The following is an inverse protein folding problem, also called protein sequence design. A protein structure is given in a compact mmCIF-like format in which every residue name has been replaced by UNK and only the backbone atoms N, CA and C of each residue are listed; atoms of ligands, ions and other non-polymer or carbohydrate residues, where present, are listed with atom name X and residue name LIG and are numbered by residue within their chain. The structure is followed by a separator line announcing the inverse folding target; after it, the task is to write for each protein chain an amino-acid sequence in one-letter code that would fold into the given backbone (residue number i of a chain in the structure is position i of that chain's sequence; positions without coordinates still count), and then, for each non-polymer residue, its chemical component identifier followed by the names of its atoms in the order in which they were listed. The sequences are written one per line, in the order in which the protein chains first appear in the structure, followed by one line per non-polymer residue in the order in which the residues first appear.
data_IF_421439286047
#
_entry.id   IF_421439286047
#
_cell.length_a   1.000
_cell.length_b   1.000
_cell.length_c   1.000
_cell.angle_alpha   90.00
_cell.angle_beta   90.00
_cell.angle_gamma   90.00
#
_symmetry.space_group_name_H-M   'P 1'
#
loop_
_entity.id
_entity.type
_entity.pdbx_description
1 polymer ?
#
# COMPACT_ATOMS: atom_id res chain seq x y z
N UNK A 1 -36.22 -11.14 -0.81
CA UNK A 1 -35.33 -10.42 0.00
C UNK A 1 -34.08 -11.16 -0.41
N UNK A 2 -33.80 -12.18 -0.16
CA UNK A 2 -33.28 -13.75 -0.37
C UNK A 2 -32.24 -13.79 -1.57
N UNK A 3 -32.78 -13.28 -2.79
CA UNK A 3 -31.74 -13.16 -3.78
C UNK A 3 -31.20 -12.40 -4.55
N UNK A 4 -31.57 -11.38 -3.81
CA UNK A 4 -30.39 -10.19 -4.16
C UNK A 4 -29.30 -10.18 -2.59
N UNK A 5 -29.08 -10.94 -1.69
CA UNK A 5 -28.45 -11.00 -0.73
C UNK A 5 -27.61 -12.13 -1.03
N UNK A 6 -28.15 -13.26 -1.47
CA UNK A 6 -27.09 -14.23 -2.01
C UNK A 6 -26.54 -13.91 -3.68
N UNK A 7 -27.00 -12.55 -4.33
CA UNK A 7 -26.63 -12.27 -5.51
C UNK A 7 -25.11 -11.35 -5.05
N UNK A 8 -25.16 -10.75 -3.87
CA UNK A 8 -24.76 -10.14 -3.10
C UNK A 8 -23.23 -10.88 -2.48
N UNK A 9 -23.50 -11.43 -1.83
CA UNK A 9 -22.71 -12.56 -1.35
C UNK A 9 -21.87 -12.99 -2.35
N UNK A 10 -22.43 -13.38 -3.25
CA UNK A 10 -21.78 -14.56 -4.31
C UNK A 10 -20.70 -13.22 -5.43
N UNK A 11 -21.10 -11.81 -5.57
CA UNK A 11 -20.55 -11.10 -6.23
C UNK A 11 -19.00 -10.66 -5.30
N UNK A 12 -19.19 -10.37 -4.22
CA UNK A 12 -18.15 -10.17 -2.87
C UNK A 12 -17.22 -11.52 -3.24
N UNK A 13 -17.72 -12.68 -2.85
CA UNK A 13 -16.93 -14.00 -3.33
C UNK A 13 -16.31 -14.10 -4.68
N UNK A 14 -16.51 -13.17 -5.42
CA UNK A 14 -15.76 -13.75 -6.68
C UNK A 14 -14.65 -12.11 -7.26
N UNK A 15 -15.30 -11.15 -6.35
CA UNK A 15 -14.20 -10.01 -5.86
C UNK A 15 -12.88 -10.74 -5.01
N UNK A 16 -13.41 -11.43 -4.03
CA UNK A 16 -12.28 -12.04 -3.22
C UNK A 16 -11.46 -12.89 -4.39
N UNK A 17 -12.08 -14.08 -4.98
CA UNK A 17 -11.33 -14.58 -5.37
C UNK A 17 -10.11 -14.04 -6.66
N UNK A 18 -10.92 -12.81 -7.06
CA UNK A 18 -10.14 -12.34 -8.08
C UNK A 18 -9.09 -11.29 -7.02
N UNK A 19 -8.91 -10.60 -6.17
CA UNK A 19 -8.09 -10.30 -4.79
C UNK A 19 -7.04 -11.75 -5.09
N UNK A 20 -7.32 -12.98 -4.79
CA UNK A 20 -6.39 -13.94 -4.80
C UNK A 20 -5.69 -14.05 -5.94
N UNK A 21 -6.35 -14.05 -7.25
CA UNK A 21 -5.67 -14.57 -8.58
C UNK A 21 -4.55 -13.46 -8.75
N UNK A 22 -4.99 -11.95 -8.43
CA UNK A 22 -3.89 -11.22 -8.46
C UNK A 22 -2.90 -11.52 -7.62
N UNK A 23 -3.10 -11.63 -6.11
CA UNK A 23 -1.64 -11.92 -5.49
C UNK A 23 -1.00 -12.80 -5.72
N UNK A 24 -1.53 -13.94 -6.24
CA UNK A 24 -0.98 -15.53 -7.04
C UNK A 24 0.09 -14.78 -7.98
N UNK A 25 -0.42 -13.93 -9.11
CA UNK A 25 -0.16 -13.47 -9.95
C UNK A 25 1.78 -12.95 -9.38
N UNK A 26 0.98 -11.55 -8.34
CA UNK A 26 2.07 -10.79 -8.06
C UNK A 26 3.65 -11.95 -7.72
N UNK A 27 3.07 -12.73 -6.72
CA UNK A 27 4.21 -13.56 -5.88
C UNK A 27 4.93 -14.68 -7.14
N UNK A 28 4.33 -15.48 -7.93
CA UNK A 28 5.12 -15.90 -9.52
C UNK A 28 5.75 -14.56 -10.12
N UNK A 29 5.17 -13.94 -10.03
CA UNK A 29 6.00 -12.69 -11.20
C UNK A 29 7.39 -12.48 -10.26
N UNK A 30 7.67 -11.97 -9.06
CA UNK A 30 8.23 -12.28 -7.74
C UNK A 30 9.05 -13.02 -8.37
N UNK A 31 8.83 -14.49 -7.83
CA UNK A 31 9.64 -15.48 -7.78
C UNK A 31 10.53 -15.56 -9.21
N UNK A 32 9.71 -15.40 -10.64
CA UNK A 32 10.35 -15.63 -11.71
C UNK A 32 11.03 -14.44 -11.88
N UNK A 33 10.90 -13.00 -11.33
CA UNK A 33 12.10 -12.31 -11.08
C UNK A 33 13.26 -12.23 -10.76
N UNK A 34 13.07 -13.40 -9.96
CA UNK A 34 14.09 -13.87 -8.65
C UNK A 34 14.57 -12.42 -8.23
N UNK A 35 13.57 -11.96 -7.40
CA UNK A 35 13.35 -11.09 -6.08
C UNK A 35 13.89 -11.10 -4.88
N UNK A 36 14.13 -10.51 -3.90
CA UNK A 36 14.39 -10.49 -2.73
C UNK A 36 13.89 -11.79 -2.23
N UNK A 37 13.80 -12.48 -1.26
CA UNK A 37 13.96 -13.53 -0.21
C UNK A 37 12.45 -12.84 0.49
N UNK A 38 12.76 -11.58 0.76
CA UNK A 38 12.20 -10.56 2.02
C UNK A 38 10.92 -9.79 1.08
N UNK A 39 10.63 -9.56 0.15
CA UNK A 39 9.91 -9.13 -1.18
C UNK A 39 9.01 -10.29 -1.40
N UNK A 40 8.98 -11.52 -1.56
CA UNK A 40 8.69 -13.12 -1.82
C UNK A 40 7.87 -13.01 -0.73
N UNK A 41 8.87 -12.88 0.37
CA UNK A 41 7.67 -13.37 1.71
C UNK A 41 6.82 -12.30 2.19
N UNK A 42 6.86 -10.95 1.93
CA UNK A 42 5.68 -10.19 1.94
C UNK A 42 4.60 -10.75 0.80
N UNK A 43 4.88 -11.19 -0.34
CA UNK A 43 3.93 -11.20 -1.09
C UNK A 43 3.00 -12.50 -0.92
N UNK A 44 4.11 -13.22 -0.24
CA UNK A 44 3.21 -14.73 0.30
C UNK A 44 1.93 -14.24 1.87
N UNK A 45 2.96 -13.14 2.31
CA UNK A 45 1.58 -12.96 3.47
C UNK A 45 0.64 -12.42 2.91
N UNK A 46 0.88 -11.28 1.86
CA UNK A 46 -0.33 -10.68 1.24
C UNK A 46 -1.39 -11.98 0.29
N UNK A 47 -0.69 -12.77 0.06
CA UNK A 47 -1.41 -13.95 -0.58
C UNK A 47 -2.56 -15.20 0.63
N UNK A 48 -1.30 -15.10 1.60
CA UNK A 48 -2.39 -15.28 2.52
C UNK A 48 -3.44 -15.11 3.33
N UNK A 49 -3.33 -13.54 3.09
CA UNK A 49 -4.33 -12.73 3.78
C UNK A 49 -5.73 -12.13 2.52
N UNK A 50 -5.48 -12.56 1.69
CA UNK A 50 -5.80 -12.47 0.24
C UNK A 50 -6.94 -13.88 0.08
N UNK A 51 -6.21 -15.17 0.43
CA UNK A 51 -7.02 -16.42 0.73
C UNK A 51 -7.73 -16.77 1.82
N UNK A 52 -7.36 -15.88 2.99
CA UNK A 52 -8.54 -16.28 3.88
C UNK A 52 -9.55 -15.10 3.82
N UNK A 53 -9.43 -14.18 3.36
CA UNK A 53 -10.67 -13.23 2.69
C UNK A 53 -10.92 -13.64 1.93
N UNK A 54 -10.98 -14.71 0.97
CA UNK A 54 -11.82 -15.21 0.03
C UNK A 54 -12.71 -16.70 1.04
N UNK A 55 -12.02 -17.01 1.56
CA UNK A 55 -12.32 -18.32 2.37
C UNK A 55 -13.19 -17.82 3.63
N UNK A 56 -13.38 -16.73 3.97
CA UNK A 56 -14.26 -15.80 4.97
C UNK A 56 -15.94 -15.43 4.28
N UNK A 57 -15.42 -15.38 2.76
CA UNK A 57 -16.81 -14.37 1.84
C UNK A 57 -17.47 -15.75 1.12
N UNK A 58 -16.80 -17.29 1.05
CA UNK A 58 -16.88 -18.33 0.54
C UNK A 58 -18.37 -18.68 2.00
N UNK A 59 -17.51 -18.42 2.90
CA UNK A 59 -18.43 -19.08 4.26
C UNK A 59 -19.59 -18.13 4.28
N UNK A 60 -19.40 -17.42 3.97
CA UNK A 60 -20.98 -16.18 4.05
C UNK A 60 -22.04 -16.83 3.15
N UNK A 61 -21.30 -17.17 2.00
CA UNK A 61 -22.29 -17.64 0.73
C UNK A 61 -22.85 -18.83 0.60
N UNK A 62 -22.09 -19.58 1.73
CA UNK A 62 -22.29 -20.89 1.42
C UNK A 62 -23.50 -20.99 2.71
N UNK A 63 -23.87 -19.84 3.58
CA UNK A 63 -24.43 -20.37 4.60
C UNK A 63 -25.89 -19.59 4.23
N UNK A 64 -26.29 -18.94 2.83
CA UNK A 64 -27.11 -18.63 2.23
C UNK A 64 -27.73 -19.55 1.01
N UNK A 65 -27.28 -20.74 0.82
CA UNK A 65 -27.73 -22.07 -0.06
C UNK A 65 -28.17 -23.09 0.36
N UNK A 66 -28.66 -23.75 -0.44
CA UNK A 66 -29.51 -24.70 -0.47
C UNK A 66 -28.43 -26.10 -0.71
N UNK A 67 -28.77 -27.36 -0.26
CA UNK A 67 -27.69 -28.30 -0.31
C UNK A 67 -27.33 -28.80 -1.17
N UNK A 68 -27.83 -28.79 -2.57
CA UNK A 68 -27.53 -29.22 -3.79
C UNK A 68 -26.41 -27.90 -4.31
N UNK A 69 -27.04 -26.79 -4.40
CA UNK A 69 -25.98 -25.63 -4.16
C UNK A 69 -24.83 -25.52 -4.10
N UNK A 70 -24.66 -25.67 -2.47
CA UNK A 70 -23.58 -25.63 -1.52
C UNK A 70 -22.61 -26.80 -1.75
N UNK A 71 -23.00 -27.77 -2.29
CA UNK A 71 -21.82 -28.61 -2.92
C UNK A 71 -21.30 -28.76 -3.88
N UNK A 72 -21.43 -27.87 -4.91
CA UNK A 72 -20.89 -27.12 -6.20
C UNK A 72 -20.27 -26.27 -5.69
N UNK A 73 -20.60 -25.23 -4.58
CA UNK A 73 -20.14 -24.38 -3.77
C UNK A 73 -18.79 -24.50 -3.61
N UNK A 74 -18.99 -25.50 -2.59
CA UNK A 74 -17.49 -26.13 -2.09
C UNK A 74 -16.67 -27.01 -3.33
N UNK A 75 -17.22 -27.31 -4.00
CA UNK A 75 -15.88 -27.92 -5.35
C UNK A 75 -15.70 -26.78 -5.70
N UNK A 76 -15.93 -26.06 -5.72
CA UNK A 76 -15.50 -24.51 -6.13
C UNK A 76 -14.30 -24.14 -5.60
N UNK A 77 -14.54 -24.06 -4.14
CA UNK A 77 -13.41 -23.52 -3.72
C UNK A 77 -12.25 -25.02 -3.40
N UNK A 78 -12.55 -25.91 -3.13
CA UNK A 78 -11.65 -27.34 -3.76
C UNK A 78 -10.28 -26.52 -4.64
N UNK A 79 -11.33 -26.18 -5.96
CA UNK A 79 -10.63 -26.11 -7.05
C UNK A 79 -9.50 -24.99 -6.98
N UNK A 80 -9.59 -23.77 -6.04
CA UNK A 80 -9.38 -22.83 -5.98
C UNK A 80 -7.85 -22.98 -4.95
N UNK A 81 -8.33 -23.93 -3.93
CA UNK A 81 -7.36 -24.72 -2.75
C UNK A 81 -6.22 -25.22 -3.52
N UNK A 82 -6.70 -26.28 -4.48
CA UNK A 82 -5.78 -27.00 -5.14
C UNK A 82 -4.99 -26.35 -6.51
N UNK A 83 -4.89 -24.94 -6.76
CA UNK A 83 -4.57 -23.66 -7.55
C UNK A 83 -3.66 -23.49 -6.97
N UNK A 84 -3.63 -22.68 -5.78
CA UNK A 84 -3.32 -22.34 -4.76
C UNK A 84 -1.78 -23.12 -3.95
N UNK A 85 -2.30 -24.33 -4.50
CA UNK A 85 -1.31 -25.38 -3.51
C UNK A 85 0.06 -25.59 -4.20
N UNK A 86 -0.32 -25.78 -5.36
CA UNK A 86 0.29 -25.84 -6.72
C UNK A 86 1.61 -24.74 -7.05
N UNK A 87 1.51 -24.03 -6.07
CA UNK A 87 2.17 -22.30 -6.12
C UNK A 87 3.31 -22.35 -5.51
N UNK A 88 2.59 -22.85 -4.32
CA UNK A 88 3.75 -22.91 -2.76
C UNK A 88 4.93 -24.36 -3.12
N UNK A 89 4.93 -25.28 -4.16
CA UNK A 89 6.05 -26.23 -4.28
C UNK A 89 7.06 -25.66 -4.90
N UNK A 90 7.36 -24.01 -4.80
CA UNK A 90 8.20 -23.27 -5.23
C UNK A 90 9.25 -23.09 -3.61
N UNK A 91 8.42 -23.32 -2.73
CA UNK A 91 8.88 -22.83 -1.53
C UNK A 91 10.17 -23.18 -0.93
N UNK A 92 10.67 -24.67 -1.35
CA UNK A 92 11.40 -25.52 -1.03
C UNK A 92 12.59 -24.40 -1.85
N UNK A 93 12.86 -23.40 -2.04
CA UNK A 93 13.92 -23.04 -2.39
C UNK A 93 14.19 -21.81 -1.58
N UNK A 94 13.66 -21.46 -0.98
CA UNK A 94 13.45 -20.29 0.41
C UNK A 94 14.59 -21.18 1.43
N UNK A 95 14.04 -22.36 1.80
CA UNK A 95 14.64 -22.66 3.13
C UNK A 95 15.81 -23.58 3.04
N UNK A 96 16.79 -23.83 2.27
CA UNK A 96 18.30 -23.82 2.11
C UNK A 96 19.58 -22.62 1.80
N UNK A 97 19.65 -22.01 2.55
CA UNK A 97 21.01 -21.40 3.18
C UNK A 97 20.74 -20.30 4.21
N UNK A 98 20.88 -21.28 5.79
CA UNK A 98 21.81 -20.89 6.82
C UNK A 98 22.50 -21.65 7.04
N UNK A 99 23.69 -21.33 6.91
CA UNK A 99 25.19 -22.46 7.28
C UNK A 99 24.88 -21.83 9.32
N UNK A 100 25.10 -23.05 9.67
CA UNK A 100 25.38 -22.86 11.22
C UNK A 100 26.31 -22.17 11.77
N UNK A 101 26.37 -21.20 12.70
CA UNK A 101 27.38 -20.63 14.14
C UNK A 101 26.47 -20.24 14.71
N UNK A 102 26.88 -20.39 15.81
CA UNK A 102 26.24 -20.04 17.33
C UNK A 102 27.33 -19.26 17.61
N UNK A 103 27.04 -18.15 18.43
CA UNK A 103 27.22 -17.98 19.81
C UNK A 103 26.11 -16.68 20.09
N UNK A 104 25.95 -16.45 21.44
CA UNK A 104 25.58 -15.75 22.01
C UNK A 104 25.97 -14.88 22.87
N UNK A 105 25.17 -13.76 23.06
CA UNK A 105 25.61 -12.74 24.35
C UNK A 105 25.04 -11.43 24.77
N UNK A 106 24.15 -11.46 25.50
CA UNK A 106 24.11 -10.31 26.26
C UNK A 106 23.97 -9.01 26.12
N UNK A 107 22.72 -8.12 26.26
CA UNK A 107 22.64 -7.47 27.51
C UNK A 107 22.49 -6.14 27.31
N UNK A 108 21.51 -5.32 27.54
CA UNK A 108 21.16 -4.51 28.82
C UNK A 108 20.14 -3.31 28.67
N UNK A 109 19.20 -3.50 29.66
CA UNK A 109 17.94 -2.51 29.40
C UNK A 109 18.72 -0.74 29.80
N UNK A 110 17.57 0.49 29.41
CA UNK A 110 17.34 1.58 29.89
C UNK A 110 16.66 2.05 29.04
N UNK A 111 14.92 2.83 29.78
CA UNK A 111 14.63 3.26 30.39
C UNK A 111 14.56 4.88 29.80
N UNK A 112 13.28 5.40 29.35
CA UNK A 112 12.25 5.83 29.32
C UNK A 112 12.45 7.62 29.78
N UNK A 113 12.31 8.25 29.12
CA UNK A 113 11.31 9.83 29.13
C UNK A 113 10.90 10.55 28.50
N UNK A 114 9.88 10.74 27.49
CA UNK A 114 8.54 11.65 27.81
C UNK A 114 9.11 12.80 28.47
N UNK A 115 8.99 14.08 27.01
CA UNK A 115 8.40 15.30 26.94
C UNK A 115 7.74 15.41 26.62
N UNK A 116 6.31 15.85 27.12
CA UNK A 116 5.32 16.58 26.31
C UNK A 116 6.00 17.84 26.39
N UNK A 117 5.86 18.70 25.11
CA UNK A 117 5.11 20.09 25.14
C UNK A 117 4.07 20.35 23.79
N UNK A 118 2.96 20.50 23.96
CA UNK A 118 2.38 21.11 22.98
C UNK A 118 2.12 22.68 22.97
N UNK A 119 2.93 23.17 21.83
CA UNK A 119 2.08 24.45 21.80
C UNK A 119 1.83 24.92 19.98
N UNK A 120 0.61 25.25 19.82
CA UNK A 120 0.51 26.11 18.91
C UNK A 120 0.76 27.17 18.05
N UNK A 121 0.02 27.68 17.18
CA UNK A 121 0.53 28.94 16.46
C UNK A 121 1.73 29.27 15.59
N UNK A 122 2.00 29.25 14.03
CA UNK A 122 1.25 30.25 13.47
C UNK A 122 2.40 31.36 12.95
N UNK A 123 2.51 31.74 12.03
CA UNK A 123 3.65 32.46 11.31
C UNK A 123 3.20 34.33 11.24
N UNK A 124 3.93 35.19 11.70
CA UNK A 124 4.54 35.88 11.09
C UNK A 124 5.57 37.04 11.56
N UNK A 125 6.10 37.47 10.86
CA UNK A 125 6.88 39.18 11.00
C UNK A 125 7.37 39.30 12.39
N UNK A 126 9.03 40.12 12.50
CA UNK A 126 9.44 40.79 11.23
C UNK A 126 11.00 41.04 11.76
N UNK A 127 12.05 41.21 10.92
CA UNK A 127 13.39 42.48 11.36
C UNK A 127 13.16 43.60 10.33
N UNK A 128 13.07 44.93 10.99
CA UNK A 128 13.41 46.09 10.77
C UNK A 128 14.24 46.49 9.40
N UNK A 129 14.32 47.37 8.32
CA UNK A 129 15.08 48.63 8.94
C UNK A 129 14.48 49.29 7.38
N UNK A 130 13.82 50.97 7.62
CA UNK A 130 14.00 51.97 7.44
C UNK A 130 14.19 52.62 5.90
N UNK A 131 14.28 53.67 5.31
CA UNK A 131 14.16 55.25 4.62
C UNK A 131 12.78 54.88 3.57
N UNK A 132 12.05 55.84 3.18
CA UNK A 132 12.04 57.65 3.03
C UNK A 132 10.55 58.15 3.14
N UNK A 133 10.82 59.54 3.04
CA UNK A 133 9.78 60.27 3.58
C UNK A 133 8.64 60.91 2.11
N UNK A 134 7.54 60.99 2.78
CA UNK A 134 6.21 61.80 2.43
C UNK A 134 5.93 62.01 0.37
N UNK A 135 5.19 61.66 0.73
CA UNK A 135 3.89 61.87 -0.06
C UNK A 135 3.97 62.79 -1.63
N UNK A 136 3.43 61.83 -2.64
CA UNK A 136 3.04 62.94 -3.62
C UNK A 136 1.60 62.10 -4.38
N UNK A 137 0.54 63.09 -4.20
CA UNK A 137 -0.70 62.56 -4.54
C UNK A 137 -0.80 62.72 -5.68
N UNK A 138 -1.40 60.82 -6.27
CA UNK A 138 -2.08 60.73 -6.83
C UNK A 138 -3.32 60.45 -7.17
N UNK A 139 -4.12 60.70 -7.81
CA UNK A 139 -5.72 60.42 -8.36
C UNK A 139 -5.95 59.78 -7.79
N UNK A 140 -7.06 59.17 -7.69
CA UNK A 140 -8.26 57.66 -7.12
C UNK A 140 -8.38 57.47 -8.39
N UNK A 141 -7.62 56.13 -9.18
CA UNK A 141 -8.00 55.09 -9.49
C UNK A 141 -8.53 54.11 -9.06
N UNK A 142 -9.17 53.53 -9.19
CA UNK A 142 -10.45 52.48 -8.87
C UNK A 142 -9.31 50.98 -9.56
N UNK A 143 -8.16 50.82 -8.65
CA UNK A 143 -7.34 49.76 -8.76
C UNK A 143 -8.23 48.21 -8.29
N UNK A 144 -8.75 47.74 -9.41
CA UNK A 144 -9.21 46.57 -9.20
C UNK A 144 -8.47 45.54 -8.31
N UNK A 145 -8.67 44.67 -7.64
CA UNK A 145 -8.12 43.72 -6.33
C UNK A 145 -7.42 42.92 -7.76
N UNK A 146 -6.41 42.80 -7.14
CA UNK A 146 -5.45 41.48 -8.36
C UNK A 146 -5.91 40.55 -7.05
N UNK A 147 -6.47 39.75 -7.93
CA UNK A 147 -7.01 38.07 -7.18
C UNK A 147 -6.04 37.52 -8.14
N UNK A 148 -4.85 36.90 -6.85
CA UNK A 148 -4.25 35.78 -7.27
C UNK A 148 -4.78 34.37 -7.67
N UNK A 149 -5.31 33.56 -8.68
CA UNK A 149 -5.86 32.41 -8.86
C UNK A 149 -4.83 31.52 -8.92
N UNK A 150 -4.36 31.33 -7.29
CA UNK A 150 -3.79 29.83 -7.64
C UNK A 150 -4.35 28.85 -8.16
N UNK A 151 -3.77 27.84 -9.70
CA UNK A 151 -3.92 26.82 -10.17
C UNK A 151 -4.42 25.43 -9.68
N UNK A 152 -5.18 24.88 -9.40
CA UNK A 152 -4.64 23.57 -8.69
C UNK A 152 -3.51 22.61 -9.71
N UNK A 153 -2.39 22.27 -7.83
CA UNK A 153 -1.67 21.23 -8.57
C UNK A 153 -1.48 20.28 -9.32
N UNK A 154 -1.30 19.92 -10.40
CA UNK A 154 -1.84 18.49 -11.47
C UNK A 154 -1.11 17.56 -11.63
N UNK A 155 -1.77 16.61 -10.37
CA UNK A 155 -0.99 15.44 -10.54
C UNK A 155 -0.49 14.56 -11.74
N UNK A 156 0.70 13.91 -11.86
CA UNK A 156 1.35 12.93 -12.91
C UNK A 156 0.32 12.22 -12.86
N UNK A 157 -0.22 12.19 -14.24
CA UNK A 157 -1.23 10.79 -14.82
C UNK A 157 -0.07 9.43 -15.49
N UNK A 158 -0.47 8.71 -14.40
CA UNK A 158 0.48 7.55 -14.54
C UNK A 158 0.49 6.99 -16.48
N UNK A 159 0.56 7.16 -17.55
CA UNK A 159 0.38 6.95 -18.80
C UNK A 159 0.97 5.39 -18.63
N UNK A 160 1.09 4.42 -18.32
CA UNK A 160 1.49 3.13 -18.27
C UNK A 160 0.60 2.61 -18.68
N UNK A 161 0.40 0.87 -18.75
CA UNK A 161 0.12 -0.49 -18.37
C UNK A 161 -0.57 -0.52 -17.19
N UNK A 162 -1.87 -0.73 -16.57
CA UNK A 162 -1.81 -0.37 -14.77
C UNK A 162 -1.44 -1.56 -14.23
N UNK A 163 -1.03 -2.56 -14.91
CA UNK A 163 -0.20 -3.74 -14.56
C UNK A 163 1.22 -3.71 -14.23
N UNK A 164 1.88 -2.72 -14.94
CA UNK A 164 3.09 -1.94 -14.58
C UNK A 164 3.62 -0.85 -13.26
N UNK A 165 1.80 -1.20 -12.63
CA UNK A 165 2.00 0.06 -11.32
C UNK A 165 2.42 -0.12 -10.63
N UNK A 166 2.57 -1.20 -9.90
CA UNK A 166 3.19 -2.04 -8.81
C UNK A 166 4.82 -1.99 -8.85
N UNK A 167 5.07 -2.18 -10.18
CA UNK A 167 6.65 -2.17 -10.93
C UNK A 167 6.92 -0.40 -10.89
N UNK A 168 6.17 0.27 -10.96
CA UNK A 168 6.67 1.83 -11.68
C UNK A 168 6.30 2.12 -9.63
N UNK A 169 5.76 1.63 -8.95
CA UNK A 169 5.48 2.37 -7.85
C UNK A 169 6.73 1.96 -6.81
N UNK A 170 6.79 0.63 -6.56
CA UNK A 170 8.22 0.18 -6.18
C UNK A 170 9.63 0.90 -6.73
N UNK A 171 9.89 0.81 -8.08
CA UNK A 171 10.85 1.68 -8.69
C UNK A 171 10.85 2.77 -8.26
N UNK A 172 9.68 3.90 -8.32
CA UNK A 172 9.67 5.44 -7.42
C UNK A 172 10.17 5.24 -6.33
N UNK A 173 9.54 4.52 -5.38
CA UNK A 173 10.07 4.67 -3.89
C UNK A 173 11.52 4.38 -3.84
N UNK A 174 12.13 3.52 -4.57
CA UNK A 174 13.90 3.12 -4.74
C UNK A 174 14.89 4.25 -5.55
N UNK A 175 13.83 5.38 -6.29
CA UNK A 175 14.50 6.47 -7.10
C UNK A 175 14.71 7.83 -5.61
N UNK A 176 13.40 8.14 -5.39
CA UNK A 176 13.29 9.20 -4.36
C UNK A 176 14.08 8.94 -2.53
N UNK A 177 13.85 7.78 -2.47
CA UNK A 177 14.62 7.24 -1.48
C UNK A 177 16.09 7.09 -1.52
N UNK A 178 16.58 6.83 -2.89
CA UNK A 178 17.80 7.25 -3.20
C UNK A 178 18.82 8.20 -3.00
N UNK A 179 17.62 9.22 -3.57
CA UNK A 179 17.93 10.53 -3.21
C UNK A 179 18.25 11.23 -2.03
N UNK A 180 17.11 10.65 -1.23
CA UNK A 180 17.36 11.06 0.20
C UNK A 180 18.55 10.56 1.25
N UNK A 181 18.71 9.70 0.93
CA UNK A 181 20.31 9.30 1.58
C UNK A 181 21.61 9.84 0.72
N UNK A 182 21.72 10.42 -0.52
CA UNK A 182 22.61 10.97 -1.38
C UNK A 182 22.71 12.49 -0.16
N UNK A 183 21.82 13.08 0.05
CA UNK A 183 21.79 14.44 0.48
C UNK A 183 22.29 14.23 2.13
N UNK A 184 22.27 13.30 2.54
CA UNK A 184 22.54 13.37 4.31
C UNK A 184 24.46 12.64 4.40
N UNK A 185 25.30 13.24 4.11
CA UNK A 185 26.63 12.92 3.98
C UNK A 185 27.13 14.23 4.35
N UNK A 186 27.68 14.88 5.36
CA UNK A 186 28.19 15.93 5.67
C UNK A 186 29.87 15.83 4.78
#
# INVERSE_FOLDING_TARGET
MDKEMKNKARNARCGAKGALTRAMNVTNELIEASRSKSEVKQAFEELQWAHEGLVMKHEEFTMLLDDEVFEEAEKWMQKIDEEKSKQNVSDSVIGESSEETNEESNGSQGSNNLIEQSTVFNENNHPSTMQNPEMIQYSQSSAKPFTVKHEKAKLPVFAGDVRQYFIFKSDYKHAVEAELYQTRLP
#
